data_IF_675955921211
#
_entry.id   IF_675955921211
#
_cell.length_a   1.000
_cell.length_b   1.000
_cell.length_c   1.000
_cell.angle_alpha   90.00
_cell.angle_beta   90.00
_cell.angle_gamma   90.00
#
_symmetry.space_group_name_H-M   'P 1'
#
loop_
_entity.id
_entity.type
_entity.pdbx_description
1 polymer ?
#
# COMPACT_ATOMS: atom_id res chain seq x y z
N UNK A 1 -7.04 13.30 -2.74
CA UNK A 1 -6.35 12.66 -2.01
C UNK A 1 -4.99 12.91 -1.77
N UNK A 2 -3.93 13.12 -2.11
CA UNK A 2 -2.65 13.41 -1.64
C UNK A 2 -2.39 14.37 -1.00
N UNK A 3 -3.05 15.90 -1.03
CA UNK A 3 -3.30 16.88 -0.64
C UNK A 3 -4.14 17.22 0.79
N UNK A 4 -5.73 16.49 0.85
CA UNK A 4 -5.79 16.36 2.02
C UNK A 4 -5.23 15.60 2.94
N UNK A 5 -4.91 14.17 2.69
CA UNK A 5 -4.08 13.77 3.17
C UNK A 5 -2.58 14.33 4.22
N UNK A 6 -2.03 15.04 3.14
CA UNK A 6 -0.82 15.80 3.56
C UNK A 6 -1.54 17.01 4.66
N UNK A 7 -2.25 17.76 4.68
CA UNK A 7 -2.71 18.67 5.18
C UNK A 7 -3.00 18.35 6.86
N UNK A 8 -4.23 16.86 6.39
CA UNK A 8 -4.72 15.83 7.90
C UNK A 8 -3.37 15.36 8.68
N UNK A 9 -2.32 14.90 7.60
CA UNK A 9 -1.24 14.92 8.60
C UNK A 9 -0.30 16.28 9.25
N UNK A 10 -0.21 17.00 8.77
CA UNK A 10 0.10 18.07 9.39
C UNK A 10 -0.61 18.43 11.13
N UNK A 11 -2.31 18.72 10.55
CA UNK A 11 -3.39 18.78 11.68
C UNK A 11 -2.88 17.94 12.76
N UNK A 12 -3.17 16.54 12.31
CA UNK A 12 -3.23 15.91 13.33
C UNK A 12 -2.17 15.85 14.57
N UNK A 13 -0.65 16.24 14.39
CA UNK A 13 0.16 17.08 15.19
C UNK A 13 -0.40 18.02 16.54
N UNK A 14 -1.20 18.35 15.88
CA UNK A 14 -1.88 19.77 16.86
C UNK A 14 -3.64 19.50 16.85
N UNK A 15 -4.08 19.01 16.44
CA UNK A 15 -5.67 19.02 16.59
C UNK A 15 -6.10 17.19 16.54
N UNK A 16 -7.25 16.61 17.27
CA UNK A 16 -8.37 15.58 16.54
C UNK A 16 -8.66 15.63 15.18
N UNK A 17 -8.55 14.79 14.37
CA UNK A 17 -9.39 14.67 13.29
C UNK A 17 -10.59 13.97 13.32
N UNK A 18 -11.80 14.70 14.10
CA UNK A 18 -12.95 14.90 14.01
C UNK A 18 -13.85 15.22 13.12
N UNK A 19 -14.87 15.29 13.77
CA UNK A 19 -16.41 15.73 12.77
C UNK A 19 -16.18 17.16 12.63
N UNK A 20 -15.86 17.89 12.88
CA UNK A 20 -15.03 19.56 13.25
C UNK A 20 -14.33 19.56 12.24
N UNK A 21 -13.38 19.14 12.43
CA UNK A 21 -12.06 18.54 11.13
C UNK A 21 -13.06 18.19 10.03
N UNK A 22 -13.46 17.45 9.47
CA UNK A 22 -14.03 16.97 8.62
C UNK A 22 -15.48 17.69 7.91
N UNK A 23 -16.15 18.50 8.69
CA UNK A 23 -17.04 20.31 8.58
C UNK A 23 -16.16 20.90 7.31
N UNK A 24 -14.99 21.27 8.29
CA UNK A 24 -14.05 22.57 7.60
C UNK A 24 -13.39 22.06 6.06
N UNK A 25 -13.00 20.86 6.03
CA UNK A 25 -12.32 19.63 4.86
C UNK A 25 -13.82 19.50 3.50
N UNK A 26 -14.94 19.32 4.28
CA UNK A 26 -16.25 19.64 3.32
C UNK A 26 -16.20 20.80 2.46
N UNK A 27 -16.26 21.79 3.43
CA UNK A 27 -16.60 23.28 3.14
C UNK A 27 -15.40 24.08 2.49
N UNK A 28 -14.15 23.31 2.29
CA UNK A 28 -13.28 23.71 1.62
C UNK A 28 -13.24 23.01 0.19
N UNK A 29 -13.87 21.46 0.65
CA UNK A 29 -14.01 20.77 -0.78
C UNK A 29 -15.54 21.78 -2.01
N UNK A 30 -16.69 21.59 -0.95
CA UNK A 30 -17.68 22.72 -1.81
C UNK A 30 -16.88 23.77 -2.44
N UNK A 31 -16.31 24.68 -1.80
CA UNK A 31 -15.86 25.95 -2.67
C UNK A 31 -15.14 25.34 -3.58
N UNK A 32 -14.01 24.46 -3.33
CA UNK A 32 -13.33 24.19 -4.91
C UNK A 32 -13.94 23.66 -5.83
N UNK A 33 -14.89 23.01 -5.48
CA UNK A 33 -15.86 22.56 -6.62
C UNK A 33 -16.42 23.43 -7.47
N UNK A 34 -17.14 24.69 -6.40
CA UNK A 34 -17.87 25.63 -7.42
C UNK A 34 -16.95 26.33 -8.22
N UNK A 35 -15.17 26.49 -7.45
CA UNK A 35 -14.83 27.01 -8.40
C UNK A 35 -14.08 27.34 -9.59
N UNK A 36 -13.88 25.09 -9.58
CA UNK A 36 -13.74 24.80 -10.57
C UNK A 36 -14.77 23.74 -11.63
N UNK A 37 -15.78 23.88 -11.15
CA UNK A 37 -17.18 23.92 -11.88
C UNK A 37 -17.27 23.62 -13.39
N UNK A 38 -16.14 24.18 -14.33
CA UNK A 38 -16.40 23.86 -15.74
C UNK A 38 -15.04 23.09 -16.50
N UNK A 39 -14.31 22.58 -15.53
CA UNK A 39 -13.32 21.28 -15.71
C UNK A 39 -13.58 19.99 -14.94
N UNK A 40 -15.12 20.23 -13.59
CA UNK A 40 -15.25 18.96 -13.62
C UNK A 40 -16.41 18.93 -14.47
N UNK A 41 -17.26 20.05 -15.18
CA UNK A 41 -18.25 19.32 -16.39
C UNK A 41 -17.37 18.68 -17.39
N UNK A 42 -16.60 19.49 -17.90
CA UNK A 42 -15.54 18.57 -19.27
C UNK A 42 -15.41 17.37 -18.65
N UNK A 43 -15.14 17.27 -17.28
CA UNK A 43 -14.25 15.57 -16.89
C UNK A 43 -15.53 14.72 -16.85
N UNK A 44 -16.65 14.89 -16.24
CA UNK A 44 -18.10 14.31 -16.44
C UNK A 44 -18.50 13.98 -17.49
N UNK A 45 -18.00 14.89 -18.73
CA UNK A 45 -18.32 15.01 -20.35
C UNK A 45 -17.53 13.62 -20.97
N UNK A 46 -16.25 13.35 -20.11
CA UNK A 46 -15.37 12.24 -20.51
C UNK A 46 -15.86 11.11 -20.29
N UNK A 47 -16.68 11.10 -19.43
CA UNK A 47 -17.14 9.55 -18.47
C UNK A 47 -18.19 9.05 -19.19
N UNK A 48 -18.53 9.81 -20.47
CA UNK A 48 -19.85 9.15 -20.91
C UNK A 48 -19.52 8.11 -22.25
N UNK A 49 -18.22 8.30 -22.78
CA UNK A 49 -17.50 7.06 -23.61
C UNK A 49 -16.63 6.21 -22.76
N UNK A 50 -17.20 6.11 -21.62
CA UNK A 50 -16.11 4.92 -21.35
C UNK A 50 -16.79 3.27 -21.52
N UNK A 51 -16.00 2.48 -21.31
CA UNK A 51 -16.66 1.39 -22.05
C UNK A 51 -17.72 0.33 -20.83
N UNK A 52 -18.74 -0.07 -21.29
CA UNK A 52 -19.56 -0.55 -20.21
C UNK A 52 -19.08 -1.73 -19.46
N UNK A 53 -17.66 -2.26 -19.57
CA UNK A 53 -17.19 -2.88 -18.39
C UNK A 53 -16.71 -2.37 -17.43
N UNK A 54 -16.42 -0.97 -17.45
CA UNK A 54 -16.03 -0.05 -16.33
C UNK A 54 -17.14 -0.01 -15.14
N UNK A 55 -18.55 -0.21 -15.86
CA UNK A 55 -19.49 0.22 -14.80
C UNK A 55 -19.67 -1.10 -14.44
N UNK A 56 -19.38 -2.37 -15.23
CA UNK A 56 -19.52 -3.78 -14.92
C UNK A 56 -18.24 -4.03 -13.47
N UNK A 57 -17.04 -3.89 -13.60
CA UNK A 57 -16.31 -3.83 -12.32
C UNK A 57 -16.38 -2.97 -11.77
N UNK A 58 -17.01 -1.77 -11.52
CA UNK A 58 -17.49 -0.97 -10.71
C UNK A 58 -18.66 -1.16 -9.85
N UNK A 59 -19.38 -2.04 -10.01
CA UNK A 59 -20.73 -2.49 -9.47
C UNK A 59 -20.27 -3.42 -9.51
N UNK A 60 -19.38 -5.00 -9.52
CA UNK A 60 -18.90 -6.06 -8.50
C UNK A 60 -17.92 -5.39 -7.59
N UNK A 61 -17.47 -4.34 -7.87
CA UNK A 61 -16.13 -3.79 -6.67
C UNK A 61 -16.85 -3.20 -5.97
N UNK A 62 -18.08 -2.76 -5.48
CA UNK A 62 -19.23 -2.43 -5.01
C UNK A 62 -19.79 -3.22 -4.02
N UNK A 63 -20.35 -4.22 -4.96
CA UNK A 63 -20.67 -5.38 -4.18
C UNK A 63 -19.64 -5.90 -2.92
N UNK A 64 -18.27 -6.06 -3.52
CA UNK A 64 -17.47 -6.53 -2.24
C UNK A 64 -16.97 -5.63 -0.98
N UNK A 65 -16.89 -4.05 -1.87
CA UNK A 65 -16.97 -3.27 -0.45
C UNK A 65 -17.79 -3.08 0.37
N UNK A 66 -19.67 -3.41 0.01
CA UNK A 66 -20.48 -3.64 0.83
C UNK A 66 -20.43 -5.24 1.88
N UNK A 67 -19.45 -6.23 1.50
CA UNK A 67 -19.20 -7.45 2.39
C UNK A 67 -18.49 -6.95 3.76
N UNK A 68 -18.67 -8.40 4.53
CA UNK A 68 -18.03 -7.97 5.68
C UNK A 68 -16.59 -8.34 5.22
N UNK A 69 -15.95 -7.93 6.24
CA UNK A 69 -14.32 -7.36 6.30
C UNK A 69 -13.90 -8.89 6.15
N UNK A 70 -12.43 -9.34 5.26
CA UNK A 70 -12.09 -10.61 5.13
C UNK A 70 -10.52 -10.35 5.78
N UNK A 71 -10.22 -9.42 6.04
CA UNK A 71 -8.90 -8.61 6.62
C UNK A 71 -9.63 -8.64 8.56
N UNK A 72 -8.18 -9.61 9.13
CA UNK A 72 -8.43 -9.55 10.68
C UNK A 72 -7.89 -8.00 11.17
N UNK A 73 -6.99 -7.60 10.54
CA UNK A 73 -6.29 -6.38 10.94
C UNK A 73 -7.48 -5.33 10.81
N UNK A 74 -8.68 -5.48 10.23
CA UNK A 74 -9.90 -4.61 10.04
C UNK A 74 -10.09 -4.16 11.70
N UNK A 75 -10.34 -4.94 12.70
CA UNK A 75 -11.28 -4.72 13.51
C UNK A 75 -9.94 -4.70 14.78
N UNK A 76 -8.82 -5.18 14.59
CA UNK A 76 -7.59 -5.48 15.53
C UNK A 76 -6.93 -4.31 15.56
N UNK A 77 -6.91 -3.47 14.61
CA UNK A 77 -5.50 -2.67 14.06
C UNK A 77 -6.01 -0.86 13.50
N UNK A 78 -7.06 -1.84 11.99
CA UNK A 78 -7.16 -0.57 11.75
C UNK A 78 -8.08 0.43 11.65
N UNK A 79 -9.26 -0.05 12.22
CA UNK A 79 -10.50 1.11 12.75
C UNK A 79 -9.97 1.23 14.22
N UNK A 80 -9.53 0.86 15.05
CA UNK A 80 -8.90 1.53 16.60
C UNK A 80 -7.91 2.15 16.05
N UNK A 81 -7.05 2.49 14.76
CA UNK A 81 -6.04 3.37 14.21
C UNK A 81 -6.94 4.90 14.24
N UNK A 82 -7.74 4.66 13.17
CA UNK A 82 -8.76 5.65 12.92
C UNK A 82 -9.51 6.33 14.12
N UNK A 83 -10.32 5.46 14.94
CA UNK A 83 -11.16 6.42 16.17
C UNK A 83 -9.73 7.12 17.29
N UNK A 84 -8.49 6.50 17.27
CA UNK A 84 -7.90 7.42 17.92
C UNK A 84 -7.34 8.65 17.42
N UNK A 85 -7.40 8.22 15.93
CA UNK A 85 -6.79 9.65 15.49
C UNK A 85 -7.98 10.52 15.32
N UNK A 86 -9.40 10.29 15.52
CA UNK A 86 -10.78 11.40 15.26
C UNK A 86 -10.64 12.07 16.88
N UNK A 87 -10.39 10.89 17.89
CA UNK A 87 -10.42 11.59 19.55
C UNK A 87 -8.89 12.01 19.72
N UNK A 88 -7.92 11.94 19.36
CA UNK A 88 -7.23 12.53 19.98
C UNK A 88 -5.54 12.94 18.86
N UNK A 89 -5.72 12.76 17.75
CA UNK A 89 -4.45 12.92 16.94
C UNK A 89 -3.55 12.10 17.30
N UNK A 90 -2.12 12.89 17.09
CA UNK A 90 -0.71 11.84 17.86
C UNK A 90 -0.62 12.61 19.05
N UNK A 91 -0.39 11.26 19.98
CA UNK A 91 -0.34 11.77 21.12
C UNK A 91 1.12 11.35 21.63
N UNK A 92 2.05 11.91 22.71
CA UNK A 92 3.18 11.61 22.60
C UNK A 92 3.44 9.86 23.82
N UNK A 93 4.30 9.01 23.21
CA UNK A 93 4.33 7.77 23.68
C UNK A 93 3.00 7.01 23.09
N UNK A 94 2.61 6.69 22.65
CA UNK A 94 1.62 6.25 22.15
C UNK A 94 1.46 4.65 22.33
N UNK A 95 3.08 4.70 21.76
CA UNK A 95 3.30 2.76 21.79
C UNK A 95 3.18 1.90 23.22
N UNK A 96 3.74 2.81 23.90
CA UNK A 96 3.68 2.87 25.65
C UNK A 96 2.24 1.83 25.95
N UNK A 97 1.36 2.78 25.57
CA UNK A 97 -0.25 2.71 25.65
C UNK A 97 -0.91 1.37 24.37
N UNK A 98 -0.55 1.50 23.58
CA UNK A 98 -0.56 0.22 22.52
C UNK A 98 0.06 0.68 21.02
N UNK A 99 1.09 -0.44 21.06
CA UNK A 99 1.99 -0.59 20.25
C UNK A 99 1.75 -0.99 18.56
N UNK A 100 0.31 -0.93 18.74
CA UNK A 100 -0.66 -0.94 17.30
C UNK A 100 -0.94 0.03 16.97
N UNK A 101 -1.30 0.62 17.50
CA UNK A 101 -1.85 2.13 17.22
C UNK A 101 -0.99 2.91 17.11
N UNK A 102 0.32 3.05 17.70
CA UNK A 102 1.65 3.87 16.44
C UNK A 102 2.18 3.54 15.21
N UNK A 103 1.39 2.20 14.91
CA UNK A 103 2.24 1.76 13.66
C UNK A 103 0.82 2.81 12.87
N UNK A 104 0.40 3.73 13.19
CA UNK A 104 -0.71 4.39 12.31
C UNK A 104 0.33 5.09 10.72
N UNK A 105 -0.56 4.80 9.53
CA UNK A 105 0.19 5.60 8.62
C UNK A 105 -0.85 6.42 7.90
N UNK A 106 -0.29 6.72 6.82
CA UNK A 106 -0.99 8.03 5.66
C UNK A 106 -1.86 7.52 5.67
N UNK A 107 -2.78 6.92 5.24
CA UNK A 107 -3.79 6.31 4.81
C UNK A 107 -4.97 5.71 6.04
N UNK A 108 -4.37 5.55 7.03
CA UNK A 108 -5.79 5.47 8.24
C UNK A 108 -5.71 7.24 8.67
N UNK A 109 -4.62 7.98 8.86
CA UNK A 109 -4.54 9.67 8.91
C UNK A 109 -5.44 10.35 8.03
N UNK A 110 -5.52 9.78 6.40
CA UNK A 110 -6.47 10.39 5.25
C UNK A 110 -7.68 9.56 5.64
N UNK A 111 -8.31 8.27 6.14
CA UNK A 111 -9.43 8.00 6.29
C UNK A 111 -9.87 8.58 7.24
N UNK A 112 -9.42 8.97 8.63
CA UNK A 112 -9.86 9.45 9.93
C UNK A 112 -10.13 10.84 9.43
N UNK A 113 -9.59 11.44 8.10
CA UNK A 113 -10.49 13.19 7.64
C UNK A 113 -11.29 12.78 7.07
N UNK A 114 -12.16 11.77 7.01
CA UNK A 114 -13.64 11.77 6.26
C UNK A 114 -14.23 10.36 6.61
N UNK A 115 -14.34 10.21 7.68
CA UNK A 115 -14.88 8.39 8.34
C UNK A 115 -16.53 9.25 9.06
N UNK A 116 -16.11 10.57 9.57
CA UNK A 116 -17.55 11.32 10.37
C UNK A 116 -18.55 10.99 9.73
N UNK A 117 -18.45 11.32 8.28
CA UNK A 117 -20.12 11.48 7.62
C UNK A 117 -19.75 11.31 5.97
N UNK A 118 -18.63 11.72 5.60
CA UNK A 118 -18.35 10.43 3.86
C UNK A 118 -17.85 9.11 3.74
N UNK A 119 -17.46 8.64 4.68
CA UNK A 119 -16.95 7.63 4.49
C UNK A 119 -17.25 6.92 6.14
N UNK A 120 -18.39 6.87 6.58
CA UNK A 120 -18.72 5.94 7.76
C UNK A 120 -17.86 4.55 7.59
N UNK A 121 -18.32 3.92 7.00
CA UNK A 121 -17.91 2.39 7.05
C UNK A 121 -16.41 2.11 6.21
N UNK A 122 -15.63 3.03 6.17
CA UNK A 122 -14.09 3.00 6.06
C UNK A 122 -13.79 2.29 4.88
N UNK A 123 -14.45 2.84 3.53
CA UNK A 123 -14.79 2.39 2.24
C UNK A 123 -13.96 2.83 1.02
N UNK A 124 -12.81 3.66 1.76
CA UNK A 124 -11.91 4.85 0.55
C UNK A 124 -11.20 3.81 0.39
N UNK A 125 -10.87 2.40 0.23
CA UNK A 125 -10.59 1.56 -1.06
C UNK A 125 -11.28 1.56 -1.89
N UNK A 126 -12.26 1.73 -1.90
CA UNK A 126 -13.31 1.37 -3.14
C UNK A 126 -12.72 2.55 -4.13
N UNK A 127 -12.63 3.82 -3.40
CA UNK A 127 -12.39 5.23 -4.54
C UNK A 127 -11.07 5.01 -5.58
N UNK A 128 -9.75 4.21 -4.66
CA UNK A 128 -8.90 4.11 -4.89
C UNK A 128 -8.82 2.38 -6.38
N UNK A 129 -9.88 1.62 -6.41
CA UNK A 129 -10.24 0.94 -7.08
C UNK A 129 -11.10 1.44 -8.16
N UNK A 130 -11.80 2.32 -8.13
CA UNK A 130 -12.40 3.05 -9.16
C UNK A 130 -11.22 3.82 -9.78
N UNK A 131 -10.76 4.58 -9.05
CA UNK A 131 -9.48 5.50 -10.22
C UNK A 131 -8.36 4.09 -11.17
N UNK A 132 -8.09 3.18 -10.42
CA UNK A 132 -7.35 2.55 -11.29
C UNK A 132 -8.10 2.01 -12.41
N UNK A 133 -9.42 1.25 -11.96
CA UNK A 133 -10.20 1.02 -13.43
C UNK A 133 -10.29 2.03 -14.36
N UNK A 134 -10.96 3.49 -13.79
CA UNK A 134 -11.03 4.61 -14.84
C UNK A 134 -9.97 4.62 -15.56
N UNK A 135 -8.63 5.01 -14.94
CA UNK A 135 -7.19 5.04 -15.92
C UNK A 135 -7.19 3.54 -17.18
N UNK A 136 -7.33 2.49 -16.64
CA UNK A 136 -6.92 1.09 -17.07
C UNK A 136 -7.82 1.44 -18.63
N UNK A 137 -9.27 2.00 -18.63
CA UNK A 137 -10.27 2.17 -19.47
C UNK A 137 -10.10 3.51 -20.39
N UNK A 138 -9.83 4.34 -19.69
CA UNK A 138 -9.07 5.48 -20.17
C UNK A 138 -7.78 5.08 -21.05
N UNK A 139 -6.56 4.59 -20.70
CA UNK A 139 -5.81 4.47 -21.33
C UNK A 139 -5.79 3.03 -22.77
N UNK A 140 -6.89 2.67 -22.80
CA UNK A 140 -7.29 1.35 -22.80
C UNK A 140 -6.10 0.01 -22.86
N UNK A 141 -5.69 0.25 -21.54
CA UNK A 141 -4.80 -0.99 -20.99
C UNK A 141 -5.27 -2.03 -20.21
N UNK A 142 -6.27 -2.59 -21.46
CA UNK A 142 -6.77 -3.84 -20.49
C UNK A 142 -6.45 -5.12 -19.70
N UNK A 143 -4.77 -5.53 -20.10
CA UNK A 143 -4.20 -6.26 -19.54
C UNK A 143 -4.34 -5.85 -18.15
N UNK A 144 -4.13 -4.84 -17.58
CA UNK A 144 -4.18 -4.11 -16.46
C UNK A 144 -5.39 -4.79 -15.33
N UNK A 145 -6.47 -5.02 -16.39
CA UNK A 145 -7.56 -5.30 -14.84
C UNK A 145 -7.45 -6.93 -14.27
N UNK A 146 -6.32 -7.72 -14.70
CA UNK A 146 -6.08 -8.57 -14.14
C UNK A 146 -5.73 -8.47 -12.45
N UNK A 147 -5.42 -6.63 -12.23
CA UNK A 147 -4.81 -6.65 -10.86
C UNK A 147 -6.31 -6.54 -9.88
N UNK A 148 -7.22 -6.53 -10.91
CA UNK A 148 -8.47 -6.32 -10.12
C UNK A 148 -8.35 -7.33 -9.38
N UNK A 149 -7.98 -8.78 -9.16
CA UNK A 149 -8.57 -10.15 -8.75
C UNK A 149 -8.18 -10.18 -7.47
N UNK A 150 -6.92 -9.47 -7.37
CA UNK A 150 -6.04 -8.67 -5.56
C UNK A 150 -7.07 -8.11 -5.36
N UNK A 151 -7.14 -6.89 -5.95
CA UNK A 151 -7.99 -5.80 -5.10
C UNK A 151 -8.79 -5.62 -4.55
N UNK A 152 -9.52 -6.74 -4.94
CA UNK A 152 -11.19 -6.89 -4.45
C UNK A 152 -10.68 -7.43 -2.96
N UNK A 153 -10.20 -7.88 -2.36
CA UNK A 153 -9.69 -8.66 -1.42
C UNK A 153 -9.23 -7.48 -0.15
N UNK A 154 -9.43 -6.05 -0.56
CA UNK A 154 -9.47 -5.31 0.67
C UNK A 154 -9.99 -4.26 0.40
N UNK A 155 -11.12 -4.23 -0.66
CA UNK A 155 -11.85 -3.39 -0.84
C UNK A 155 -13.05 -3.02 0.49
N UNK A 156 -13.35 -3.79 1.19
CA UNK A 156 -14.02 -3.90 2.06
C UNK A 156 -13.11 -3.55 3.47
N UNK A 157 -12.26 -2.97 3.66
CA UNK A 157 -11.08 -2.98 4.77
C UNK A 157 -10.58 -1.40 4.36
N UNK A 158 -10.09 -0.82 5.61
CA UNK A 158 -9.43 0.26 5.11
C UNK A 158 -8.16 0.17 4.86
N UNK A 159 -7.39 -1.14 4.48
CA UNK A 159 -6.64 -1.30 4.40
C UNK A 159 -4.82 -0.37 3.73
N UNK A 160 -4.09 -0.07 4.56
CA UNK A 160 -3.31 0.93 3.22
C UNK A 160 -2.41 0.08 2.33
N UNK A 161 -2.82 -1.66 1.94
CA UNK A 161 -2.01 -2.09 0.99
C UNK A 161 -2.00 -2.22 -0.16
N UNK A 162 -3.77 -2.00 -0.55
CA UNK A 162 -4.74 -1.35 -1.68
C UNK A 162 -4.31 -0.17 -2.40
N UNK A 163 -4.00 0.66 -1.47
CA UNK A 163 -3.22 1.92 -2.03
C UNK A 163 -1.74 1.38 -2.60
N UNK A 164 -1.10 1.36 -1.61
CA UNK A 164 0.02 1.09 -1.83
C UNK A 164 0.92 0.18 -3.73
N UNK A 165 -0.41 -1.11 -3.83
CA UNK A 165 -0.49 -1.87 -4.98
C UNK A 165 -1.08 -0.90 -6.65
N UNK A 166 -1.76 -0.54 -6.09
CA UNK A 166 -2.62 0.14 -6.74
C UNK A 166 -1.43 1.68 -7.57
N UNK A 167 -1.33 2.24 -6.52
CA UNK A 167 -0.72 3.48 -7.24
C UNK A 167 1.06 3.33 -7.16
N UNK A 168 1.23 1.88 -7.09
CA UNK A 168 2.82 1.35 -7.54
C UNK A 168 2.36 1.38 -8.86
N UNK A 169 1.71 0.69 -9.62
CA UNK A 169 1.21 -0.04 -10.60
C UNK A 169 0.83 1.26 -11.97
N UNK A 170 0.50 2.59 -11.36
CA UNK A 170 0.03 3.56 -11.53
C UNK A 170 1.55 4.50 -11.66
N UNK A 171 2.11 4.33 -11.20
CA UNK A 171 3.24 5.20 -10.98
C UNK A 171 4.21 4.78 -12.20
N UNK A 172 4.78 3.31 -12.26
CA UNK A 172 5.33 2.23 -12.70
C UNK A 172 5.05 2.65 -14.26
N UNK A 173 3.46 2.45 -14.41
CA UNK A 173 2.95 2.72 -15.71
C UNK A 173 3.14 4.16 -16.12
N UNK A 174 2.93 5.07 -15.55
CA UNK A 174 3.07 6.30 -16.35
C UNK A 174 4.40 6.52 -16.65
N UNK A 175 5.41 6.25 -15.86
CA UNK A 175 6.53 6.34 -15.61
C UNK A 175 7.33 5.72 -17.24
N UNK A 176 7.04 4.60 -17.54
CA UNK A 176 7.29 3.85 -18.56
C UNK A 176 6.53 4.40 -20.11
N UNK A 177 5.59 5.18 -20.00
CA UNK A 177 4.98 5.76 -20.75
C UNK A 177 5.42 7.08 -20.90
N UNK A 178 5.68 8.25 -20.61
CA UNK A 178 6.51 9.25 -20.37
C UNK A 178 7.78 9.72 -20.27
N UNK A 179 8.20 8.92 -19.72
CA UNK A 179 9.90 9.32 -19.35
C UNK A 179 10.51 10.27 -18.37
N UNK A 180 9.56 11.08 -18.16
CA UNK A 180 9.80 12.50 -17.57
C UNK A 180 9.60 12.89 -16.57
N UNK A 181 10.40 13.68 -15.77
CA UNK A 181 10.54 14.14 -14.71
C UNK A 181 11.13 13.42 -13.40
N UNK A 182 11.89 12.53 -13.07
CA UNK A 182 12.11 11.71 -12.37
C UNK A 182 11.28 12.08 -10.63
N UNK A 183 12.01 13.66 -10.76
CA UNK A 183 11.46 14.25 -8.93
C UNK A 183 10.39 13.74 -8.86
N UNK A 184 9.18 14.16 -9.67
CA UNK A 184 7.74 13.69 -9.58
C UNK A 184 7.61 12.36 -9.26
N UNK A 185 8.20 11.35 -10.13
CA UNK A 185 8.09 10.52 -9.98
C UNK A 185 8.52 9.51 -8.40
N UNK A 186 9.89 10.13 -7.81
CA UNK A 186 10.31 10.12 -6.42
C UNK A 186 9.65 10.85 -5.46
N UNK A 187 8.86 12.06 -5.56
CA UNK A 187 8.17 12.52 -4.65
C UNK A 187 7.05 12.06 -4.40
N UNK A 188 6.17 11.53 -5.08
CA UNK A 188 5.02 10.02 -5.45
C UNK A 188 5.37 8.67 -4.82
N UNK A 189 6.75 8.19 -5.40
CA UNK A 189 7.58 7.13 -4.45
C UNK A 189 7.62 7.44 -2.79
N UNK A 190 7.29 8.79 -2.76
CA UNK A 190 7.76 8.99 -1.09
C UNK A 190 6.31 8.77 -0.30
N UNK A 191 5.38 9.62 -0.99
CA UNK A 191 4.08 9.07 -0.48
C UNK A 191 3.75 7.64 -0.45
N UNK A 192 4.41 7.20 -1.38
CA UNK A 192 3.97 5.62 -1.08
C UNK A 192 4.82 5.13 0.10
N UNK A 193 5.53 5.42 0.33
CA UNK A 193 6.45 5.20 1.58
C UNK A 193 5.63 5.52 3.00
N UNK A 194 5.56 6.93 3.02
CA UNK A 194 4.42 7.21 4.30
C UNK A 194 3.15 6.30 4.04
N UNK A 195 2.76 6.21 3.16
CA UNK A 195 1.62 5.01 3.32
C UNK A 195 2.10 4.05 3.88
N UNK A 196 2.76 3.13 3.42
CA UNK A 196 3.18 1.93 3.92
C UNK A 196 5.33 1.89 3.68
N UNK A 197 5.78 1.47 4.87
CA UNK A 197 7.25 1.42 4.48
C UNK A 197 7.99 0.70 3.30
N UNK A 198 6.87 -0.39 3.45
CA UNK A 198 7.02 -1.82 2.30
C UNK A 198 7.33 -1.03 1.13
N UNK A 199 6.86 -0.29 0.56
CA UNK A 199 6.96 0.23 -0.96
C UNK A 199 8.56 0.82 -0.89
N UNK A 200 9.47 0.97 0.22
CA UNK A 200 11.19 1.24 -0.06
C UNK A 200 11.53 1.17 -1.40
N UNK A 201 10.88 -0.12 -2.14
CA UNK A 201 11.35 -0.64 -3.81
C UNK A 201 11.06 0.35 -4.75
N UNK A 202 10.20 1.19 -4.52
CA UNK A 202 10.20 2.64 -5.67
C UNK A 202 11.14 3.76 -5.57
N UNK A 203 10.71 4.52 -3.80
CA UNK A 203 11.92 5.13 -3.83
C UNK A 203 13.55 4.49 -4.29
N UNK A 204 14.21 3.13 -3.50
CA UNK A 204 15.17 2.89 -4.22
C UNK A 204 15.20 3.05 -5.92
N UNK A 205 14.28 2.34 -6.16
CA UNK A 205 14.11 2.61 -8.11
C UNK A 205 13.79 4.50 -8.88
N UNK A 206 13.25 5.15 -7.85
CA UNK A 206 12.86 6.19 -8.63
C UNK A 206 14.30 7.31 -7.84
N UNK A 207 14.96 6.70 -6.99
CA UNK A 207 16.31 7.46 -6.95
C UNK A 207 17.39 7.33 -7.21
N UNK A 208 17.23 5.51 -7.79
CA UNK A 208 18.56 5.79 -9.00
C UNK A 208 17.80 6.40 -10.38
N UNK A 209 16.94 5.93 -10.99
CA UNK A 209 16.73 6.94 -12.26
C UNK A 209 16.51 8.40 -11.36
N UNK A 210 16.66 9.35 -11.02
CA UNK A 210 16.76 10.28 -10.67
C UNK A 210 18.32 10.99 -10.02
N UNK A 211 18.71 9.87 -10.06
CA UNK A 211 20.30 10.23 -9.70
C UNK A 211 21.28 10.22 -11.29
N UNK A 212 20.34 9.27 -11.79
CA UNK A 212 20.94 9.14 -13.37
C UNK A 212 20.65 9.93 -14.19
N UNK A 213 20.23 10.87 -13.97
CA UNK A 213 18.95 12.01 -15.34
C UNK A 213 20.16 13.01 -14.63
N UNK A 214 20.42 13.47 -15.72
CA UNK A 214 21.60 14.65 -15.51
C UNK A 214 21.28 16.76 -15.60
N UNK A 215 19.42 15.81 -15.89
CA UNK A 215 19.36 17.10 -16.31
C UNK A 215 18.06 17.74 -14.62
N UNK A 216 18.41 16.76 -13.86
CA UNK A 216 18.09 17.43 -12.25
C UNK A 216 19.00 17.14 -11.08
N UNK A 217 20.00 18.06 -11.04
CA UNK A 217 20.74 18.52 -10.16
C UNK A 217 20.47 19.74 -9.90
N UNK A 218 19.23 20.06 -10.12
CA UNK A 218 19.35 22.01 -9.95
C UNK A 218 18.50 21.80 -8.29
N UNK A 219 19.00 22.11 -7.34
CA UNK A 219 18.50 21.88 -5.87
C UNK A 219 17.01 22.52 -5.37
N UNK A 220 16.78 23.88 -6.49
CA UNK A 220 15.30 24.45 -6.50
C UNK A 220 14.02 23.73 -6.72
N UNK A 221 14.71 22.19 -7.61
CA UNK A 221 13.11 21.82 -7.69
C UNK A 221 12.19 21.23 -6.60
N UNK A 222 11.27 22.01 -6.66
CA UNK A 222 9.74 22.34 -5.87
C UNK A 222 9.81 20.63 -4.82
N UNK A 223 9.80 19.73 -5.93
CA UNK A 223 9.62 18.25 -5.61
C UNK A 223 10.57 17.80 -4.22
N UNK A 224 11.50 18.11 -4.49
CA UNK A 224 12.90 17.73 -3.58
C UNK A 224 12.27 18.55 -1.95
N UNK A 225 12.01 19.96 -2.28
CA UNK A 225 11.45 20.57 -1.08
C UNK A 225 10.28 19.63 -0.39
N UNK A 226 9.26 19.38 -1.24
CA UNK A 226 7.86 18.49 -0.56
C UNK A 226 8.42 17.37 -0.42
N UNK A 227 9.33 16.32 -0.78
CA UNK A 227 9.93 15.63 -0.26
C UNK A 227 10.89 15.13 1.14
N UNK A 228 11.34 15.97 0.83
CA UNK A 228 12.02 16.44 2.70
C UNK A 228 10.88 16.89 3.74
N UNK A 229 10.35 17.51 3.39
CA UNK A 229 9.01 18.13 3.83
C UNK A 229 8.30 17.03 4.32
N UNK A 230 7.25 16.07 3.99
CA UNK A 230 6.80 14.77 4.04
C UNK A 230 7.72 14.05 4.76
N UNK A 231 8.78 13.50 4.47
CA UNK A 231 10.05 12.85 4.84
C UNK A 231 10.20 13.30 6.81
N UNK A 232 10.34 14.43 7.19
CA UNK A 232 9.93 15.20 8.27
C UNK A 232 9.06 14.84 8.83
N UNK A 233 7.37 14.87 8.72
CA UNK A 233 6.61 14.47 8.70
C UNK A 233 6.33 13.30 9.32
N UNK A 234 6.51 12.52 8.60
CA UNK A 234 6.99 10.53 8.61
C UNK A 234 7.81 10.70 9.76
N UNK A 235 8.92 10.81 10.09
CA UNK A 235 9.83 11.13 11.20
C UNK A 235 9.54 11.89 12.95
N UNK A 236 9.01 13.34 12.39
CA UNK A 236 8.56 13.57 13.59
C UNK A 236 7.33 12.85 14.41
N UNK A 237 6.57 12.37 13.34
CA UNK A 237 5.49 11.67 13.53
C UNK A 237 5.81 10.16 15.23
N UNK A 238 6.61 9.59 14.18
CA UNK A 238 7.65 8.26 14.52
C UNK A 238 8.06 8.88 16.20
N UNK A 239 8.82 9.83 16.53
CA UNK A 239 9.22 10.82 17.74
C UNK A 239 8.32 10.93 18.55
N UNK A 240 7.15 11.23 18.25
CA UNK A 240 5.81 11.98 19.59
C UNK A 240 5.50 10.48 19.86
N UNK A 241 5.21 9.77 18.35
CA UNK A 241 4.15 8.63 18.81
C UNK A 241 5.17 7.64 20.18
N UNK A 242 6.73 7.18 19.48
CA UNK A 242 6.86 6.00 19.92
C UNK A 242 8.75 6.73 20.94
N UNK A 243 8.63 7.90 20.53
CA UNK A 243 10.28 8.12 20.65
C UNK A 243 11.25 7.67 19.53
N UNK A 244 10.65 7.19 18.39
CA UNK A 244 11.21 6.06 17.52
C UNK A 244 10.83 7.29 15.93
N UNK A 245 12.32 7.85 15.08
CA UNK A 245 11.65 8.21 13.66
C UNK A 245 10.89 7.58 12.56
N UNK A 246 11.01 6.10 12.98
CA UNK A 246 11.33 4.80 11.51
C UNK A 246 10.93 3.71 12.74
N UNK A 247 9.95 3.87 13.84
CA UNK A 247 9.21 3.13 13.70
C UNK A 247 8.76 1.84 13.25
N UNK A 248 8.04 0.80 13.54
CA UNK A 248 8.85 -0.20 14.22
C UNK A 248 10.40 -0.25 14.47
N UNK A 249 10.97 -0.01 14.00
CA UNK A 249 12.49 -0.78 13.80
C UNK A 249 13.21 0.34 14.88
N UNK A 250 13.40 -1.14 15.55
CA UNK A 250 14.38 -0.54 17.16
C UNK A 250 15.91 0.67 16.92
N UNK A 251 16.99 0.33 15.48
CA UNK A 251 17.71 0.74 15.58
C UNK A 251 17.89 2.46 15.71
N UNK A 252 16.33 2.88 15.85
CA UNK A 252 16.50 4.28 15.41
C UNK A 252 15.96 5.18 16.74
N UNK A 253 15.25 3.91 17.50
CA UNK A 253 14.84 4.42 19.08
C UNK A 253 15.82 5.55 19.57
N UNK A 254 15.23 6.60 20.15
CA UNK A 254 15.83 7.39 20.67
C UNK A 254 15.59 7.31 22.14
N UNK A 255 16.80 7.14 23.01
CA UNK A 255 17.22 6.92 24.33
C UNK A 255 17.00 8.01 25.01
N UNK A 256 16.27 8.37 26.17
CA UNK A 256 16.06 9.35 27.30
C UNK A 256 14.84 10.35 27.15
N UNK A 257 14.25 9.76 25.82
CA UNK A 257 12.90 10.53 26.22
C UNK A 257 12.02 10.00 27.29
N UNK A 258 11.11 10.66 27.80
CA UNK A 258 10.52 9.98 29.03
C UNK A 258 9.30 9.36 28.22
N UNK A 259 8.88 9.21 27.54
CA UNK A 259 7.89 8.04 26.58
C UNK A 259 8.32 7.26 25.45
N UNK A 260 9.87 6.99 25.46
CA UNK A 260 10.36 6.67 24.90
C UNK A 260 9.83 4.99 24.79
N UNK A 261 9.77 3.94 24.13
CA UNK A 261 8.98 2.34 23.63
C UNK A 261 10.22 1.65 24.75
N UNK A 262 9.74 0.81 25.69
CA UNK A 262 10.20 0.58 26.02
C UNK A 262 11.01 -0.91 25.71
N UNK A 263 12.12 -1.58 25.47
CA UNK A 263 13.01 -2.28 24.86
C UNK A 263 12.20 -3.63 24.73
N UNK A 264 11.80 -3.99 25.73
CA UNK A 264 10.99 -5.83 25.49
C UNK A 264 9.61 -5.56 24.59
N UNK A 265 9.36 -4.37 23.88
CA UNK A 265 8.05 -4.43 23.06
C UNK A 265 8.48 -4.20 21.78
N UNK A 266 9.81 -4.10 21.84
CA UNK A 266 10.67 -4.34 20.45
C UNK A 266 10.97 -5.77 20.17
N UNK A 267 11.30 -6.73 21.53
CA UNK A 267 11.64 -7.81 21.32
C UNK A 267 10.68 -8.87 21.03
N UNK A 268 9.74 -8.20 21.61
CA UNK A 268 8.46 -9.20 21.41
C UNK A 268 7.97 -8.88 20.08
N UNK A 269 7.93 -7.75 19.32
CA UNK A 269 7.48 -7.30 18.42
C UNK A 269 8.30 -8.10 17.17
N UNK A 270 9.83 -8.09 17.56
CA UNK A 270 10.49 -8.77 16.62
C UNK A 270 9.98 -10.21 16.41
N UNK A 271 9.93 -10.87 17.88
CA UNK A 271 9.20 -12.12 18.06
C UNK A 271 8.21 -12.77 17.21
N UNK A 272 7.15 -11.56 17.53
CA UNK A 272 5.84 -11.68 16.74
C UNK A 272 5.80 -11.72 15.67
N UNK A 273 7.05 -10.74 14.75
CA UNK A 273 7.46 -11.13 13.57
C UNK A 273 7.84 -12.27 12.73
N UNK A 274 8.79 -12.80 13.67
CA UNK A 274 8.89 -14.81 13.45
C UNK A 274 8.07 -15.31 13.39
N UNK A 275 7.16 -15.33 14.67
CA UNK A 275 6.36 -15.97 14.84
C UNK A 275 5.19 -15.93 13.69
N UNK A 276 4.89 -15.43 13.10
CA UNK A 276 3.43 -14.98 11.67
C UNK A 276 3.43 -15.57 10.66
N UNK A 277 4.83 -16.18 10.35
CA UNK A 277 4.88 -16.72 8.91
C UNK A 277 4.58 -18.23 9.21
N UNK A 278 4.73 -18.52 10.55
CA UNK A 278 4.98 -20.00 10.70
C UNK A 278 3.55 -20.21 11.84
N UNK A 279 3.13 -19.43 12.37
CA UNK A 279 1.74 -19.73 13.39
C UNK A 279 1.02 -20.88 12.91
N UNK A 280 0.96 -21.23 11.74
CA UNK A 280 -0.40 -22.22 11.62
C UNK A 280 0.58 -23.56 11.41
N UNK A 281 1.49 -24.14 11.98
CA UNK A 281 3.20 -25.58 12.06
C UNK A 281 3.57 -25.35 13.33
N UNK A 282 3.63 -24.12 13.97
CA UNK A 282 4.34 -23.95 14.89
C UNK A 282 3.74 -23.54 16.25
N UNK A 283 4.08 -23.35 17.50
CA UNK A 283 3.34 -22.86 18.83
C UNK A 283 4.74 -21.37 19.19
N UNK A 284 4.61 -20.20 19.39
CA UNK A 284 5.27 -19.22 19.75
C UNK A 284 6.30 -19.76 20.35
N UNK A 285 6.47 -20.26 21.14
CA UNK A 285 7.63 -21.29 21.91
C UNK A 285 8.68 -21.53 21.52
N UNK A 286 8.14 -22.60 20.51
CA UNK A 286 9.05 -23.38 19.18
C UNK A 286 9.49 -22.23 18.63
N UNK A 287 9.18 -21.63 17.60
CA UNK A 287 9.65 -20.41 17.19
C UNK A 287 10.74 -19.90 17.86
N UNK A 288 10.28 -19.11 18.90
CA UNK A 288 11.41 -18.55 19.65
C UNK A 288 12.55 -19.66 20.19
N UNK A 289 12.50 -20.33 20.09
CA UNK A 289 13.86 -21.56 20.72
C UNK A 289 14.45 -22.23 19.23
N UNK A 290 13.56 -21.80 17.78
CA UNK A 290 14.73 -21.68 16.95
C UNK A 290 15.76 -21.03 16.80
N UNK A 291 17.00 -22.24 16.29
CA UNK A 291 18.47 -21.58 15.71
C UNK A 291 17.65 -21.10 14.34
N UNK A 292 19.01 -20.04 13.77
CA UNK A 292 19.05 -19.57 12.67
C UNK A 292 18.54 -20.47 11.67
N UNK A 293 19.11 -21.16 11.40
CA UNK A 293 18.91 -22.57 10.37
C UNK A 293 18.01 -23.51 10.31
N UNK A 294 17.26 -23.65 11.37
CA UNK A 294 15.96 -24.41 11.82
C UNK A 294 14.51 -23.86 11.36
N UNK A 295 15.06 -22.26 11.75
CA UNK A 295 13.71 -21.12 11.15
C UNK A 295 13.87 -20.98 9.40
N UNK A 296 14.52 -20.83 8.89
CA UNK A 296 14.94 -21.17 7.58
C UNK A 296 14.28 -22.49 6.95
N UNK A 297 14.86 -23.38 7.35
CA UNK A 297 14.24 -24.90 7.24
C UNK A 297 12.48 -24.62 7.07
N UNK A 298 11.97 -24.33 7.92
CA UNK A 298 10.99 -24.15 8.40
C UNK A 298 10.08 -23.12 7.74
N UNK A 299 10.69 -22.14 7.62
CA UNK A 299 9.85 -21.13 6.34
C UNK A 299 10.23 -21.84 4.72
N UNK A 300 10.93 -22.71 4.29
CA UNK A 300 11.48 -22.83 3.34
C UNK A 300 10.50 -24.08 2.66
N UNK A 301 10.66 -25.01 3.51
CA UNK A 301 9.94 -26.57 3.15
C UNK A 301 8.71 -27.04 4.34
N UNK A 302 8.19 -26.01 5.19
CA UNK A 302 7.05 -26.75 5.61
C UNK A 302 5.72 -26.26 4.43
N UNK A 303 4.94 -27.36 4.09
CA UNK A 303 3.97 -26.96 3.52
C UNK A 303 2.70 -26.24 3.81
N UNK A 304 2.85 -24.55 4.01
CA UNK A 304 2.25 -23.64 4.44
C UNK A 304 1.81 -23.27 3.01
N UNK A 305 0.56 -22.52 3.33
CA UNK A 305 -0.11 -21.45 2.57
C UNK A 305 0.62 -20.18 2.03
N UNK A 306 1.23 -19.23 2.74
CA UNK A 306 2.10 -18.86 3.10
C UNK A 306 3.95 -18.96 2.49
N UNK A 307 4.22 -19.90 2.72
CA UNK A 307 5.32 -20.62 1.93
C UNK A 307 5.12 -20.63 0.62
N UNK A 308 3.83 -21.26 0.27
CA UNK A 308 3.63 -21.60 -1.39
C UNK A 308 3.87 -19.86 -2.21
N UNK A 309 2.91 -18.83 -1.32
CA UNK A 309 3.08 -17.54 -1.97
C UNK A 309 4.47 -17.15 -1.67
N UNK A 310 5.03 -17.18 -0.91
CA UNK A 310 7.04 -16.50 -0.66
C UNK A 310 7.96 -17.46 -1.63
N UNK A 311 7.42 -18.65 -2.18
CA UNK A 311 8.34 -18.90 -3.40
C UNK A 311 7.69 -18.93 -4.86
N UNK A 312 6.79 -18.55 -4.83
CA UNK A 312 6.00 -18.13 -6.03
C UNK A 312 6.85 -16.58 -5.91
N UNK A 313 7.19 -15.79 -5.17
CA UNK A 313 7.31 -14.57 -5.38
C UNK A 313 8.67 -14.70 -5.97
N UNK A 314 9.38 -15.67 -5.05
CA UNK A 314 11.14 -15.97 -5.13
C UNK A 314 11.35 -16.14 -6.77
N UNK A 315 10.08 -17.34 -6.87
CA UNK A 315 10.18 -18.00 -8.02
C UNK A 315 9.68 -17.05 -9.75
N UNK A 316 9.35 -16.23 -9.36
CA UNK A 316 8.88 -14.73 -10.07
C UNK A 316 9.89 -13.72 -10.36
N UNK A 317 10.74 -13.06 -9.19
CA UNK A 317 11.85 -12.30 -8.96
C UNK A 317 12.61 -12.99 -10.12
N UNK A 318 12.94 -14.38 -9.68
CA UNK A 318 14.18 -14.90 -10.58
C UNK A 318 13.80 -14.89 -11.97
N UNK A 319 12.43 -15.69 -12.46
CA UNK A 319 11.92 -15.58 -14.07
C UNK A 319 12.37 -14.04 -14.42
N UNK A 320 12.08 -12.82 -13.80
CA UNK A 320 11.78 -12.00 -14.66
C UNK A 320 13.24 -11.45 -14.50
N UNK A 321 14.13 -11.64 -13.44
CA UNK A 321 15.90 -11.47 -13.86
C UNK A 321 16.36 -12.05 -15.16
N UNK A 322 15.64 -13.61 -15.21
CA UNK A 322 16.64 -14.06 -16.69
C UNK A 322 15.80 -13.13 -17.83
N UNK A 323 14.57 -12.60 -17.92
CA UNK A 323 14.13 -11.89 -19.07
C UNK A 323 14.73 -10.53 -18.93
N UNK A 324 15.17 -10.27 -18.00
CA UNK A 324 15.73 -8.57 -17.99
C UNK A 324 17.18 -8.66 -18.51
N UNK A 325 17.81 -9.77 -18.17
CA UNK A 325 18.92 -9.94 -18.72
C UNK A 325 18.86 -10.41 -20.58
N UNK A 326 17.66 -11.26 -20.73
CA UNK A 326 17.57 -11.63 -22.05
C UNK A 326 17.51 -10.09 -22.96
N UNK A 327 15.78 -9.15 -22.29
CA UNK A 327 15.64 -8.32 -23.11
C UNK A 327 16.87 -6.72 -23.10
N UNK A 328 18.13 -6.92 -21.87
CA UNK A 328 18.58 -6.21 -22.22
C UNK A 328 18.04 -4.41 -21.94
N UNK A 329 17.21 -4.58 -21.00
CA UNK A 329 16.30 -3.40 -21.01
C UNK A 329 16.99 -2.85 -19.70
N UNK A 330 17.76 -1.77 -18.91
CA UNK A 330 17.63 -0.94 -18.28
C UNK A 330 16.83 -0.85 -17.32
N UNK A 331 15.50 0.11 -17.52
CA UNK A 331 14.69 -0.03 -16.92
C UNK A 331 14.07 -1.15 -15.95
N UNK A 332 13.64 -2.50 -16.31
CA UNK A 332 13.47 -3.61 -16.07
C UNK A 332 14.65 -3.99 -15.63
N UNK A 333 16.12 -4.38 -15.50
CA UNK A 333 17.20 -5.02 -14.82
C UNK A 333 17.20 -3.90 -13.74
N UNK A 334 16.98 -2.44 -13.43
CA UNK A 334 17.16 -1.77 -12.09
C UNK A 334 16.01 -2.00 -11.10
N UNK A 335 14.62 -1.92 -11.88
CA UNK A 335 13.25 -2.55 -11.09
C UNK A 335 13.44 -4.12 -10.56
N UNK A 336 14.00 -4.91 -11.11
CA UNK A 336 13.96 -6.13 -10.97
C UNK A 336 15.37 -6.33 -9.46
N UNK A 337 16.20 -5.52 -9.96
CA UNK A 337 17.94 -5.32 -9.02
C UNK A 337 17.06 -4.24 -7.38
N UNK A 338 16.01 -3.83 -7.62
CA UNK A 338 15.13 -3.12 -6.20
C UNK A 338 14.41 -4.29 -5.82
N UNK A 339 13.85 -5.01 -6.50
CA UNK A 339 12.99 -6.04 -6.10
C UNK A 339 13.74 -7.25 -5.24
N UNK A 340 15.15 -7.31 -5.83
CA UNK A 340 15.73 -8.09 -5.12
C UNK A 340 16.70 -8.09 -3.81
N UNK A 341 16.97 -6.93 -3.69
CA UNK A 341 17.53 -6.03 -2.73
C UNK A 341 16.34 -6.03 -1.37
N UNK A 342 15.51 -5.36 -2.08
CA UNK A 342 14.21 -5.65 -1.11
C UNK A 342 13.89 -6.79 -0.31
N UNK A 343 14.04 -7.90 -1.44
CA UNK A 343 13.93 -9.69 -0.68
C UNK A 343 14.86 -10.02 0.15
N UNK A 344 15.92 -9.75 0.06
CA UNK A 344 16.99 -10.04 1.11
C UNK A 344 16.99 -9.23 2.09
N UNK A 345 16.11 -7.78 2.34
CA UNK A 345 16.19 -7.05 3.74
C UNK A 345 15.06 -7.59 4.19
N UNK A 346 14.06 -7.98 3.28
CA UNK A 346 12.81 -8.81 4.50
C UNK A 346 13.11 -10.22 4.79
N UNK A 347 14.08 -10.69 4.10
CA UNK A 347 14.67 -12.61 4.56
C UNK A 347 15.41 -12.39 5.77
N UNK A 348 16.03 -10.46 5.95
CA UNK A 348 16.69 -10.42 7.08
C UNK A 348 16.27 -10.08 8.38
N UNK A 349 14.77 -9.44 8.28
CA UNK A 349 14.32 -8.98 9.26
C UNK A 349 13.07 -9.24 9.45
N UNK A 350 12.12 -10.05 8.60
CA UNK A 350 10.68 -10.50 9.05
C UNK A 350 9.98 -11.58 8.31
N UNK A 351 10.81 -12.09 7.40
CA UNK A 351 10.06 -13.22 6.47
C UNK A 351 8.42 -13.55 6.05
N UNK A 352 8.06 -12.41 6.20
CA UNK A 352 6.60 -12.07 6.57
C UNK A 352 6.19 -12.04 4.71
N UNK A 353 5.52 -12.95 3.98
CA UNK A 353 5.38 -13.12 2.50
C UNK A 353 4.08 -12.13 2.54
N UNK A 354 3.66 -11.19 3.14
CA UNK A 354 2.94 -9.88 3.22
C UNK A 354 3.67 -8.71 2.87
N UNK A 355 5.08 -8.79 3.58
CA UNK A 355 5.85 -7.35 3.25
C UNK A 355 6.49 -7.61 1.64
N UNK A 356 6.45 -8.89 1.14
CA UNK A 356 6.83 -9.14 -0.45
C UNK A 356 5.36 -9.32 -1.63
N UNK A 357 4.17 -8.47 -0.87
CA UNK A 357 2.88 -8.41 -1.84
C UNK A 357 3.10 -7.92 -2.76
N UNK A 358 3.92 -6.15 -2.19
CA UNK A 358 4.03 -5.02 -3.77
C UNK A 358 4.87 -5.54 -4.40
N UNK A 359 6.20 -6.78 -4.09
CA UNK A 359 7.34 -7.28 -5.36
C UNK A 359 6.75 -8.30 -6.09
N UNK A 360 5.67 -8.70 -5.84
CA UNK A 360 4.38 -9.53 -6.75
C UNK A 360 3.66 -9.13 -7.39
N UNK A 361 3.22 -7.57 -7.14
CA UNK A 361 2.56 -6.67 -8.21
C UNK A 361 3.76 -5.95 -8.91
N UNK A 362 4.38 -5.97 -8.92
CA UNK A 362 5.62 -5.16 -9.51
C UNK A 362 6.44 -6.78 -10.75
N UNK A 363 6.60 -7.50 -10.02
CA UNK A 363 7.08 -9.06 -10.88
C UNK A 363 5.75 -9.35 -11.79
N UNK A 364 4.32 -9.01 -11.51
CA UNK A 364 3.29 -9.66 -12.21
C UNK A 364 3.15 -8.45 -13.64
N UNK A 365 3.58 -7.28 -12.80
CA UNK A 365 3.30 -6.06 -13.97
C UNK A 365 4.38 -5.90 -14.70
N UNK A 366 5.85 -6.07 -14.57
CA UNK A 366 7.07 -6.37 -15.69
C UNK A 366 6.69 -7.84 -16.77
N UNK A 367 5.84 -8.78 -16.15
CA UNK A 367 5.34 -9.88 -16.61
C UNK A 367 4.45 -9.34 -18.03
N UNK A 368 3.17 -9.12 -17.34
CA UNK A 368 2.10 -8.55 -18.20
C UNK A 368 3.05 -7.18 -19.27
N UNK A 369 3.58 -6.26 -18.88
CA UNK A 369 4.28 -5.71 -19.80
C UNK A 369 5.03 -6.07 -21.08
N UNK A 370 5.87 -7.49 -20.61
CA UNK A 370 6.95 -7.87 -21.71
C UNK A 370 6.04 -9.03 -22.37
N UNK A 371 5.07 -9.88 -21.77
CA UNK A 371 4.75 -11.18 -22.20
C UNK A 371 3.49 -10.70 -22.95
N UNK A 372 3.83 -10.14 -24.32
CA UNK A 372 2.63 -10.00 -25.30
C UNK A 372 2.11 -11.46 -25.86
N UNK A 373 0.70 -11.88 -25.37
CA UNK A 373 -0.22 -12.54 -25.48
C UNK A 373 -1.22 -11.92 -26.46
N UNK A 374 -1.46 -12.43 -27.29
CA UNK A 374 -2.58 -11.83 -28.02
C UNK A 374 -3.85 -12.28 -27.55
N UNK A 375 -3.87 -13.21 -26.81
CA UNK A 375 -5.11 -14.28 -26.41
C UNK A 375 -5.18 -13.18 -24.88
N UNK A 376 -4.41 -12.87 -24.14
CA UNK A 376 -4.47 -12.33 -23.08
C UNK A 376 -5.53 -10.61 -23.31
N UNK A 377 -4.61 -9.93 -24.59
CA UNK A 377 -5.53 -8.81 -25.09
C UNK A 377 -6.16 -8.93 -25.20
N UNK A 378 -6.98 -9.95 -25.82
CA UNK A 378 -8.43 -10.25 -26.59
C UNK A 378 -9.57 -10.77 -25.33
N UNK A 379 -8.55 -11.51 -24.15
CA UNK A 379 -9.82 -12.40 -23.54
C UNK A 379 -9.55 -11.55 -21.61
N UNK A 380 -8.94 -10.14 -21.79
CA UNK A 380 -8.49 -9.69 -19.82
C UNK A 380 -9.95 -9.41 -19.42
N UNK A 381 -10.49 -8.71 -19.96
CA UNK A 381 -11.62 -8.30 -19.92
C UNK A 381 -12.75 -9.40 -19.27
N UNK A 382 -13.15 -10.19 -20.24
CA UNK A 382 -13.82 -11.93 -19.99
C UNK A 382 -13.18 -12.39 -18.76
N UNK A 383 -12.21 -12.45 -18.51
CA UNK A 383 -11.30 -13.60 -17.93
C UNK A 383 -11.69 -12.81 -16.37
N UNK A 384 -10.82 -11.55 -16.27
CA UNK A 384 -11.12 -10.71 -14.71
C UNK A 384 -12.33 -10.43 -14.19
N UNK A 385 -13.52 -10.63 -15.01
CA UNK A 385 -15.11 -10.71 -14.90
C UNK A 385 -15.30 -11.63 -14.48
N UNK A 386 -15.05 -12.79 -15.11
CA UNK A 386 -15.16 -14.29 -14.32
C UNK A 386 -14.62 -14.58 -13.22
N UNK A 387 -13.51 -14.37 -12.83
CA UNK A 387 -12.39 -14.65 -12.00
C UNK A 387 -13.23 -13.71 -10.60
N UNK A 388 -13.58 -12.18 -10.60
CA UNK A 388 -14.35 -11.50 -10.18
C UNK A 388 -15.85 -11.67 -9.27
N UNK A 389 -16.15 -12.64 -10.54
CA UNK A 389 -18.00 -13.11 -10.16
C UNK A 389 -17.13 -14.31 -9.09
N UNK A 390 -16.12 -14.87 -9.50
CA UNK A 390 -15.60 -16.45 -8.58
C UNK A 390 -15.74 -15.88 -7.40
N UNK A 391 -14.64 -14.60 -7.32
CA UNK A 391 -14.05 -14.65 -5.51
C UNK A 391 -15.41 -13.66 -5.00
N UNK A 392 -16.09 -13.09 -5.29
CA UNK A 392 -17.31 -12.57 -5.13
C UNK A 392 -18.48 -14.02 -4.59
N UNK A 393 -18.48 -14.76 -5.26
CA UNK A 393 -19.01 -15.65 -4.95
C UNK A 393 -18.41 -16.80 -3.46
N UNK A 394 -17.24 -16.85 -3.59
CA UNK A 394 -16.38 -17.62 -2.07
C UNK A 394 -16.45 -16.65 -1.19
N UNK A 395 -16.41 -15.64 -1.41
CA UNK A 395 -17.19 -14.48 -0.10
C UNK A 395 -17.69 -14.18 0.85
N UNK A 396 -18.99 -14.92 -0.33
CA UNK A 396 -20.11 -15.13 0.05
C UNK A 396 -20.20 -16.25 1.01
N UNK A 397 -19.59 -17.39 0.74
CA UNK A 397 -20.07 -18.91 0.98
C UNK A 397 -19.69 -19.07 2.53
N UNK A 398 -18.11 -17.90 2.95
CA UNK A 398 -17.31 -18.17 3.77
C UNK A 398 -18.26 -17.41 5.03
N UNK A 399 -19.55 -16.28 4.81
CA UNK A 399 -20.02 -15.94 5.80
C UNK A 399 -21.24 -16.81 6.16
N UNK A 400 -21.66 -18.06 4.78
CA UNK A 400 -22.71 -18.81 6.01
C UNK A 400 -21.96 -19.77 6.68
N UNK A 401 -20.89 -20.09 6.95
CA UNK A 401 -19.70 -20.91 7.36
C UNK A 401 -19.26 -20.31 8.78
N UNK A 402 -19.29 -19.18 8.90
CA UNK A 402 -18.71 -18.46 10.23
C UNK A 402 -19.88 -18.11 10.73
N UNK A 403 -21.41 -18.12 10.57
CA UNK A 403 -22.58 -17.96 11.23
C UNK A 403 -23.38 -19.13 11.49
N UNK A 404 -22.71 -20.80 11.34
CA UNK A 404 -23.04 -22.06 12.47
C UNK A 404 -21.54 -21.91 13.81
#
# INVERSE_FOLDING_TARGET
>A
MIGVGLISFLVAFFLPLNFTYEVVLISIAILSLIYHRNEVKVSLLKLKNISRYFYAFTFVGLLVAVTYPFILDHFGYYIPTIKWLDFAGFVKGLSNFEWVLAQNSFWHILQASINETLDIYYRLNFCIFLIFNLYVFELKQKKLLIFNLIFLFFLNTPSPDLPVFVLSILLINEYLRYKNKASDYLFYATILFVIKPISIILILFFGIEYLRNKEYKNLKDKNLFLLIFIALLFCCKGIIVSANPLFPLEFSSIKGLEWASPQHLYELSAQNGKFIPLKDSFTFEEVARMNTTEYFQAIFFQSSSRTIIFLLIICLTIFNLLIGFYKKNYFIKSLIFCCIVKLLIILIFSNQFRFLLDVLIIDLLIIFKLVNLKIFNKYSELLSLIFVYITSFISRVQKTNATL
#
